data_IF_818788734979
#
_entry.id   IF_818788734979
#
_cell.length_a   1.000
_cell.length_b   1.000
_cell.length_c   1.000
_cell.angle_alpha   90.00
_cell.angle_beta   90.00
_cell.angle_gamma   90.00
#
_symmetry.space_group_name_H-M   'P 1'
#
loop_
_entity.id
_entity.type
_entity.pdbx_description
1 polymer ?
#
# COMPACT_ATOMS: atom_id res chain seq x y z
N UNK A 1 -24.82 41.92 -4.00
CA UNK A 1 -24.41 40.88 -5.52
C UNK A 1 -22.78 40.35 -4.85
N UNK A 2 -21.84 41.43 -3.91
CA UNK A 2 -21.00 40.54 -3.38
C UNK A 2 -20.72 39.42 -2.78
N UNK A 3 -21.88 39.67 -1.93
CA UNK A 3 -22.07 38.33 -0.69
C UNK A 3 -22.47 37.03 -1.60
N UNK A 4 -23.39 37.48 -2.65
CA UNK A 4 -23.38 36.11 -3.51
C UNK A 4 -22.34 35.25 -4.08
N UNK A 5 -21.08 36.42 -4.49
CA UNK A 5 -20.18 36.04 -5.36
C UNK A 5 -19.01 35.31 -4.18
N UNK A 6 -19.39 35.34 -3.13
CA UNK A 6 -18.62 34.85 -1.90
C UNK A 6 -18.71 33.72 -2.08
N UNK A 7 -20.13 33.52 -1.41
CA UNK A 7 -20.72 32.31 -1.07
C UNK A 7 -20.48 31.01 -2.25
N UNK A 8 -20.47 31.27 -3.52
CA UNK A 8 -20.32 30.85 -4.95
C UNK A 8 -18.61 30.21 -4.98
N UNK A 9 -18.19 30.84 -4.39
CA UNK A 9 -16.72 30.82 -4.14
C UNK A 9 -16.49 29.91 -2.63
N UNK A 10 -17.15 29.98 -1.87
CA UNK A 10 -16.84 29.22 -0.89
C UNK A 10 -17.54 27.75 -1.49
N UNK A 11 -18.35 27.44 -1.65
CA UNK A 11 -19.47 26.65 -2.10
C UNK A 11 -18.46 25.78 -3.16
N UNK A 12 -18.17 26.60 -4.31
CA UNK A 12 -17.01 25.99 -4.93
C UNK A 12 -15.36 25.07 -4.28
N UNK A 13 -14.73 25.98 -3.21
CA UNK A 13 -14.05 25.47 -2.40
C UNK A 13 -14.46 23.88 -1.82
N UNK A 14 -15.65 24.18 -1.09
CA UNK A 14 -15.93 23.17 -0.88
C UNK A 14 -15.96 21.43 -1.44
N UNK A 15 -16.91 21.69 -2.57
CA UNK A 15 -16.58 20.58 -3.56
C UNK A 15 -15.31 20.19 -4.12
N UNK A 16 -14.54 21.02 -4.59
CA UNK A 16 -12.82 20.52 -4.62
C UNK A 16 -12.72 19.93 -3.66
N UNK A 17 -12.25 20.55 -2.26
CA UNK A 17 -12.17 19.88 -1.11
C UNK A 17 -12.25 18.38 -0.77
N UNK A 18 -14.07 18.18 -1.16
CA UNK A 18 -14.34 16.69 -0.86
C UNK A 18 -14.07 15.67 -1.75
N UNK A 19 -13.63 16.16 -3.18
CA UNK A 19 -13.26 15.02 -4.16
C UNK A 19 -11.86 13.81 -3.51
N UNK A 20 -10.86 15.06 -2.73
CA UNK A 20 -10.13 13.73 -1.90
C UNK A 20 -9.80 12.75 -1.57
N UNK A 21 -10.49 12.71 -0.01
CA UNK A 21 -11.23 11.49 1.06
C UNK A 21 -11.17 9.94 0.15
N UNK A 22 -11.59 10.05 -1.24
CA UNK A 22 -12.12 8.52 -1.12
C UNK A 22 -11.00 7.60 -1.97
N UNK A 23 -10.52 8.38 -3.09
CA UNK A 23 -8.75 8.10 -3.22
C UNK A 23 -7.38 7.48 -2.05
N UNK A 24 -7.48 8.01 -0.99
CA UNK A 24 -7.03 7.35 0.41
C UNK A 24 -7.36 6.32 0.55
N UNK A 25 -8.54 6.07 0.78
CA UNK A 25 -9.07 4.65 1.70
C UNK A 25 -8.85 3.03 0.34
N UNK A 26 -9.04 3.37 -0.72
CA UNK A 26 -8.92 2.42 -1.72
C UNK A 26 -7.14 2.20 -2.05
N UNK A 27 -6.60 3.23 -1.45
CA UNK A 27 -4.67 3.40 -1.62
C UNK A 27 -4.67 2.19 -0.65
N UNK A 28 -4.93 2.72 0.79
CA UNK A 28 -4.34 1.89 2.17
C UNK A 28 -4.77 0.97 1.81
N UNK A 29 -6.18 0.70 1.18
CA UNK A 29 -7.06 -0.84 1.09
C UNK A 29 -6.16 -1.63 0.20
N UNK A 30 -5.46 -0.92 -1.05
CA UNK A 30 -4.57 -1.65 -2.01
C UNK A 30 -3.10 -2.09 -1.13
N UNK A 31 -2.64 -1.08 -0.42
CA UNK A 31 -1.28 -1.49 0.48
C UNK A 31 -1.66 -2.85 0.94
N UNK A 32 -3.03 -2.49 1.76
CA UNK A 32 -2.79 -3.68 2.85
C UNK A 32 -3.58 -4.98 2.14
N UNK A 33 -3.50 -5.05 0.89
CA UNK A 33 -4.04 -6.44 -0.02
C UNK A 33 -2.49 -6.80 -0.40
N UNK A 34 -1.52 -6.10 -1.03
CA UNK A 34 -0.33 -6.26 -1.33
C UNK A 34 0.57 -6.51 0.27
N UNK A 35 0.51 -7.81 0.76
CA UNK A 35 1.28 -8.69 1.64
C UNK A 35 2.77 -8.76 1.42
N UNK A 36 2.97 -8.18 2.70
CA UNK A 36 4.47 -8.72 2.40
C UNK A 36 4.96 -9.99 2.70
N UNK A 37 5.50 -10.71 1.62
CA UNK A 37 6.05 -11.97 2.10
C UNK A 37 7.80 -12.38 1.47
N UNK A 38 8.37 -13.25 2.27
CA UNK A 38 9.52 -13.34 2.25
C UNK A 38 9.66 -15.24 2.04
N UNK A 39 10.57 -15.77 0.97
CA UNK A 39 11.03 -17.05 0.75
C UNK A 39 11.34 -18.01 2.38
N UNK A 40 10.91 -18.83 2.51
CA UNK A 40 11.44 -19.61 3.12
C UNK A 40 12.80 -20.50 2.79
N UNK A 41 13.30 -19.99 3.61
CA UNK A 41 15.14 -20.76 3.51
C UNK A 41 15.26 -22.37 3.53
N UNK A 42 14.14 -22.82 3.83
CA UNK A 42 14.15 -24.65 4.44
C UNK A 42 13.29 -24.94 2.92
N UNK A 43 12.27 -24.40 2.66
CA UNK A 43 11.44 -25.13 2.03
C UNK A 43 10.95 -23.67 0.19
N UNK A 44 11.81 -22.92 0.42
CA UNK A 44 11.55 -22.03 -0.70
C UNK A 44 9.81 -21.78 -0.61
N UNK A 45 9.34 -21.78 0.37
CA UNK A 45 7.91 -21.76 -0.19
C UNK A 45 7.46 -20.06 0.83
N UNK A 46 6.33 -19.72 0.05
CA UNK A 46 6.44 -17.95 0.62
C UNK A 46 5.52 -17.86 1.65
N UNK A 47 5.91 -17.14 2.83
CA UNK A 47 5.88 -16.94 4.17
C UNK A 47 5.50 -15.60 4.18
N UNK A 48 4.85 -15.06 5.31
CA UNK A 48 4.73 -13.49 5.91
C UNK A 48 6.12 -13.22 6.39
N UNK A 49 6.16 -11.72 6.31
CA UNK A 49 7.70 -11.24 6.81
C UNK A 49 7.73 -11.03 8.24
N UNK A 50 6.94 -11.27 8.78
CA UNK A 50 6.69 -11.67 10.43
C UNK A 50 6.99 -12.81 10.85
N UNK A 51 6.46 -13.81 10.08
CA UNK A 51 6.68 -15.21 10.52
C UNK A 51 7.74 -15.46 11.34
N UNK A 52 7.46 -16.18 12.76
CA UNK A 52 8.57 -16.89 13.39
C UNK A 52 8.54 -18.60 12.99
N UNK A 53 7.52 -19.24 12.12
CA UNK A 53 7.46 -20.40 12.08
C UNK A 53 6.64 -20.40 10.49
N UNK A 54 7.57 -21.01 9.52
CA UNK A 54 6.96 -21.33 8.57
C UNK A 54 5.60 -22.76 8.38
N UNK A 55 4.39 -21.75 8.02
CA UNK A 55 3.20 -22.83 7.62
C UNK A 55 3.19 -24.67 7.33
N UNK A 56 4.29 -24.28 6.53
CA UNK A 56 4.22 -25.70 5.06
C UNK A 56 5.45 -26.67 6.04
N UNK A 57 6.65 -25.92 5.99
CA UNK A 57 7.29 -26.96 6.25
C UNK A 57 7.64 -27.23 8.24
N UNK A 58 7.01 -25.91 8.70
CA UNK A 58 7.33 -26.05 10.03
C UNK A 58 8.83 -25.30 11.01
N UNK A 59 10.06 -25.18 10.05
CA UNK A 59 10.92 -24.75 10.27
C UNK A 59 10.60 -23.20 11.21
N UNK A 60 11.50 -23.36 12.24
CA UNK A 60 11.40 -21.26 12.84
C UNK A 60 12.38 -20.81 12.14
N UNK A 61 11.66 -19.67 11.91
CA UNK A 61 12.57 -18.58 10.60
C UNK A 61 12.77 -17.50 11.71
N UNK A 62 13.89 -17.08 11.47
CA UNK A 62 14.99 -16.09 11.92
C UNK A 62 14.54 -14.56 11.52
N UNK A 63 14.51 -13.46 12.56
CA UNK A 63 14.13 -12.27 12.07
C UNK A 63 14.49 -11.87 10.98
N UNK A 64 14.22 -11.22 9.87
CA UNK A 64 15.18 -10.16 9.08
C UNK A 64 15.80 -9.35 9.62
N UNK A 65 17.27 -9.32 8.89
CA UNK A 65 18.05 -7.91 9.10
C UNK A 65 17.20 -6.61 8.64
N UNK A 66 17.60 -5.65 8.88
CA UNK A 66 17.42 -4.44 8.71
C UNK A 66 17.35 -4.27 6.76
N UNK A 67 18.13 -4.36 6.38
CA UNK A 67 18.79 -4.44 5.29
C UNK A 67 17.86 -5.43 4.22
N UNK A 68 17.50 -6.82 4.84
CA UNK A 68 16.56 -7.63 4.09
C UNK A 68 15.55 -6.74 4.37
N UNK A 69 14.81 -6.29 5.36
CA UNK A 69 13.77 -5.20 5.49
C UNK A 69 14.03 -4.18 4.31
N UNK A 70 14.62 -3.75 4.41
CA UNK A 70 14.47 -2.83 3.02
C UNK A 70 14.51 -3.33 1.55
N UNK A 71 15.20 -3.99 1.72
CA UNK A 71 15.09 -4.67 0.07
C UNK A 71 13.62 -5.08 -0.09
N UNK A 72 12.90 -5.95 1.18
CA UNK A 72 11.91 -6.56 0.54
C UNK A 72 10.77 -4.96 0.57
N UNK A 73 10.72 -4.14 1.36
CA UNK A 73 10.37 -2.86 1.47
C UNK A 73 10.32 -2.27 -0.27
N UNK A 74 11.71 -2.00 -0.70
CA UNK A 74 11.96 -1.27 -2.20
C UNK A 74 10.89 -2.10 -3.10
N UNK A 75 11.14 -3.52 -2.98
CA UNK A 75 10.22 -4.33 -4.24
C UNK A 75 9.22 -4.32 -4.34
N UNK A 76 8.77 -3.69 -2.74
CA UNK A 76 6.88 -3.62 -2.27
C UNK A 76 6.74 -2.75 -2.96
N UNK A 77 7.20 -1.36 -2.53
CA UNK A 77 6.88 0.37 -3.20
C UNK A 77 6.97 -0.10 -4.69
N UNK A 78 7.98 -0.61 -5.48
CA UNK A 78 8.12 -0.95 -6.85
C UNK A 78 7.17 -1.42 -7.65
N UNK A 79 6.37 -2.48 -6.74
CA UNK A 79 5.04 -3.07 -7.33
C UNK A 79 3.87 -2.29 -7.25
N UNK A 80 4.20 -1.52 -6.29
CA UNK A 80 2.72 -0.45 -6.25
C UNK A 80 3.28 0.70 -7.34
N UNK A 81 4.06 1.14 -7.25
CA UNK A 81 3.77 1.90 -8.76
C UNK A 81 3.18 1.52 -9.55
N UNK A 82 3.59 0.14 -9.99
CA UNK A 82 3.19 -0.23 -11.24
C UNK A 82 1.65 -0.64 -11.12
N UNK A 83 1.40 -0.93 -10.05
CA UNK A 83 -0.68 -0.91 -9.81
C UNK A 83 -0.61 0.62 -10.49
N UNK A 84 -0.46 1.70 -10.14
CA UNK A 84 -0.98 2.72 -10.25
C UNK A 84 -1.07 3.05 -12.21
N UNK A 85 -0.04 2.55 -12.43
CA UNK A 85 0.16 2.57 -13.90
C UNK A 85 -0.65 2.16 -14.75
N UNK A 86 -1.19 1.03 -14.41
CA UNK A 86 -2.35 0.19 -14.84
C UNK A 86 -3.50 0.42 -14.81
N UNK A 87 -3.78 1.47 -13.60
CA UNK A 87 -5.15 2.21 -13.06
C UNK A 87 -5.21 3.51 -14.07
N UNK A 88 -4.38 4.74 -14.45
CA UNK A 88 -4.24 5.48 -15.25
C UNK A 88 -4.78 5.10 -16.68
N UNK A 89 -3.93 3.67 -16.93
CA UNK A 89 -4.48 3.29 -18.59
C UNK A 89 -5.53 2.08 -18.53
N UNK A 90 -6.73 2.31 -18.15
CA UNK A 90 -8.14 2.09 -18.15
C UNK A 90 -8.95 2.58 -17.91
#
# INVERSE_FOLDING_TARGET
>A
MLFILILMVIIFFAIHNLAGKKRLKDLQMLKAKVEKSRECPDCSEKVQINAKVCRYCHAKLAPLSVAELECIQTAYLKKLDRLDEDEIMS
#
